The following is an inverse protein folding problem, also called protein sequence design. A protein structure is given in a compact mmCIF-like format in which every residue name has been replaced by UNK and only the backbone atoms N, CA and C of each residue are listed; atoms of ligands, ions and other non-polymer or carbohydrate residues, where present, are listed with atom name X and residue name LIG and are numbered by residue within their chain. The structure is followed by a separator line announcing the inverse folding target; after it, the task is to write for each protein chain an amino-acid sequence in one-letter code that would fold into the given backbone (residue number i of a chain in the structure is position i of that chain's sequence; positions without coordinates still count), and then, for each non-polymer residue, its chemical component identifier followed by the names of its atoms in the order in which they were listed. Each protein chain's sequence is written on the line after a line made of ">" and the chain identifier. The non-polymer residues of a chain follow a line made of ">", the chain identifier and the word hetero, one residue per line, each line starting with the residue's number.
data_IF_511450729344
#
_entry.id   IF_511450729344
#
_cell.length_a   1.000
_cell.length_b   1.000
_cell.length_c   1.000
_cell.angle_alpha   90.00
_cell.angle_beta   90.00
_cell.angle_gamma   90.00
#
_symmetry.space_group_name_H-M   'P 1'
#
loop_
_entity.id
_entity.type
_entity.pdbx_description
1 polymer ?
#
# COMPACT_ATOMS: atom_id res chain seq x y z
N UNK A 1 -19.20 12.76 19.67
CA UNK A 1 -18.99 13.97 19.01
C UNK A 1 -18.26 13.73 18.41
N UNK A 2 -17.34 12.48 18.35
CA UNK A 2 -16.57 12.15 17.32
C UNK A 2 -16.95 11.40 16.14
N UNK A 3 -17.75 11.08 15.86
CA UNK A 3 -18.66 10.19 15.30
C UNK A 3 -18.52 11.13 13.55
N UNK A 4 -18.87 12.17 13.48
CA UNK A 4 -18.61 13.64 12.72
C UNK A 4 -17.56 14.01 12.40
N UNK A 5 -16.95 14.15 12.92
CA UNK A 5 -15.38 14.55 12.35
C UNK A 5 -14.74 13.01 11.53
N UNK A 6 -14.98 12.18 12.20
CA UNK A 6 -14.26 10.40 11.65
C UNK A 6 -15.15 10.22 10.36
N UNK A 7 -16.38 10.48 10.02
CA UNK A 7 -16.87 10.20 9.09
C UNK A 7 -16.69 11.41 7.81
N UNK A 8 -16.74 12.62 8.04
CA UNK A 8 -16.25 13.63 7.60
C UNK A 8 -14.73 13.36 6.94
N UNK A 9 -14.02 12.88 7.47
CA UNK A 9 -12.53 12.22 7.30
C UNK A 9 -12.96 11.50 6.60
N UNK A 10 -12.95 10.38 6.74
CA UNK A 10 -13.99 8.80 5.77
C UNK A 10 -14.19 9.28 4.42
N UNK A 11 -15.08 10.47 4.49
CA UNK A 11 -15.73 10.68 3.35
C UNK A 11 -14.86 11.81 2.45
N UNK A 12 -13.78 12.80 3.34
CA UNK A 12 -12.82 13.09 2.59
C UNK A 12 -11.80 12.80 1.84
N UNK A 13 -11.35 11.56 2.76
CA UNK A 13 -10.35 10.36 1.74
C UNK A 13 -10.85 9.77 0.53
N UNK A 14 -11.90 8.93 1.08
CA UNK A 14 -12.74 8.12 -0.26
C UNK A 14 -12.67 9.49 -1.62
N UNK A 15 -13.03 10.35 -1.25
CA UNK A 15 -13.74 11.43 -2.43
C UNK A 15 -12.04 11.44 -3.34
N UNK A 16 -10.94 11.71 -2.30
CA UNK A 16 -9.38 11.86 -2.58
C UNK A 16 -9.13 10.79 -3.26
N UNK A 17 -9.29 9.29 -2.59
CA UNK A 17 -8.66 8.09 -3.50
C UNK A 17 -9.76 8.13 -4.90
N UNK A 18 -10.73 8.74 -4.87
CA UNK A 18 -11.76 8.65 -5.57
C UNK A 18 -11.25 8.91 -7.47
N UNK A 19 -10.80 10.73 -6.51
CA UNK A 19 -10.20 11.53 -7.71
C UNK A 19 -8.77 11.04 -8.42
N UNK A 20 -8.23 9.89 -7.44
CA UNK A 20 -6.66 9.41 -7.51
C UNK A 20 -6.74 8.46 -8.55
N UNK A 21 -7.89 7.54 -8.73
CA UNK A 21 -8.48 6.58 -9.35
C UNK A 21 -9.06 6.63 -10.73
N UNK A 22 -9.32 8.18 -10.79
CA UNK A 22 -10.00 8.66 -11.97
C UNK A 22 -9.10 9.22 -12.98
N UNK A 23 -7.64 9.40 -12.40
CA UNK A 23 -6.23 9.68 -13.42
C UNK A 23 -6.14 11.54 -13.89
N UNK A 24 -7.87 12.08 -13.50
CA UNK A 24 -7.98 13.27 -13.50
C UNK A 24 -7.37 13.83 -11.86
N UNK A 25 -5.91 14.11 -12.02
CA UNK A 25 -5.59 15.37 -10.64
C UNK A 25 -6.11 16.53 -11.25
N UNK A 26 -7.95 17.00 -10.94
CA UNK A 26 -8.19 17.92 -10.92
C UNK A 26 -7.68 18.96 -10.08
N UNK A 27 -6.56 19.84 -10.20
CA UNK A 27 -5.96 20.88 -9.68
C UNK A 27 -6.76 21.43 -9.16
N UNK A 28 -7.07 21.41 -7.27
CA UNK A 28 -7.58 21.95 -6.19
C UNK A 28 -7.66 23.32 -6.73
N UNK A 29 -8.26 23.95 -6.99
CA UNK A 29 -8.66 25.22 -7.10
C UNK A 29 -7.36 26.11 -6.21
N UNK A 30 -6.87 26.77 -7.13
CA UNK A 30 -5.56 27.29 -5.80
C UNK A 30 -6.02 28.10 -4.67
N UNK A 31 -7.40 28.54 -4.76
CA UNK A 31 -8.00 29.42 -3.67
C UNK A 31 -8.46 28.50 -2.53
N UNK A 32 -8.68 27.17 -2.70
CA UNK A 32 -9.06 26.23 -1.47
C UNK A 32 -7.81 25.80 -0.95
N UNK A 33 -6.91 25.43 -2.01
CA UNK A 33 -5.20 25.22 -1.37
C UNK A 33 -5.01 26.34 -0.23
N UNK A 34 -4.87 27.48 -0.69
CA UNK A 34 -4.65 28.76 -0.16
C UNK A 34 -5.33 29.30 1.05
N UNK A 35 -6.88 28.66 1.23
CA UNK A 35 -7.72 29.02 2.59
C UNK A 35 -7.27 28.14 3.30
N UNK A 36 -7.01 26.48 2.83
CA UNK A 36 -6.37 25.66 3.58
C UNK A 36 -5.48 26.32 4.46
N UNK A 37 -4.23 26.58 3.56
CA UNK A 37 -3.04 26.97 4.00
C UNK A 37 -3.32 28.17 5.08
N UNK A 38 -3.67 29.13 4.70
CA UNK A 38 -4.52 30.67 5.84
C UNK A 38 -5.14 30.21 7.04
N UNK A 39 -5.87 28.95 7.57
CA UNK A 39 -6.47 27.97 8.31
C UNK A 39 -5.78 27.71 9.36
N UNK A 40 -5.29 27.24 8.44
CA UNK A 40 -3.66 26.07 9.07
C UNK A 40 -2.57 27.49 10.43
N UNK A 41 -2.31 28.09 9.28
CA UNK A 41 -1.51 29.41 9.64
C UNK A 41 -2.20 30.19 10.91
N UNK A 42 -3.49 30.33 11.17
CA UNK A 42 -4.02 30.75 12.10
C UNK A 42 -4.71 30.15 13.08
N UNK A 43 -4.23 28.87 13.74
CA UNK A 43 -4.01 28.06 14.59
C UNK A 43 -2.84 28.60 15.55
N UNK A 44 -3.21 28.59 16.74
CA UNK A 44 -2.19 29.24 17.64
C UNK A 44 -1.07 28.33 17.93
N UNK A 45 0.56 28.58 17.41
CA UNK A 45 1.39 27.57 17.56
C UNK A 45 1.26 26.72 18.61
N UNK A 46 1.10 26.63 19.93
CA UNK A 46 1.13 25.50 20.68
C UNK A 46 0.26 24.41 20.34
N UNK A 47 -1.04 24.96 19.68
CA UNK A 47 -1.84 23.77 19.09
C UNK A 47 -1.16 23.05 17.82
N UNK A 48 -0.94 23.63 16.59
CA UNK A 48 -0.09 23.25 15.86
C UNK A 48 0.98 22.68 16.15
N UNK A 49 1.90 22.61 17.01
CA UNK A 49 2.64 21.72 17.59
C UNK A 49 2.56 20.16 18.43
N UNK A 50 1.22 20.80 19.27
CA UNK A 50 0.32 19.71 19.58
C UNK A 50 -0.29 18.57 18.85
N UNK A 51 -0.49 19.45 17.30
CA UNK A 51 -1.40 18.72 16.66
C UNK A 51 0.06 17.61 15.79
N UNK A 52 0.88 18.41 14.84
CA UNK A 52 2.34 17.56 14.53
C UNK A 52 2.92 16.60 15.71
N UNK A 53 2.81 16.62 16.91
CA UNK A 53 3.80 15.79 17.37
C UNK A 53 2.96 14.56 17.55
N UNK A 54 1.32 14.75 17.46
CA UNK A 54 0.35 13.89 18.25
C UNK A 54 0.38 12.85 16.41
N UNK A 55 0.24 13.73 15.29
CA UNK A 55 0.54 13.08 13.93
C UNK A 55 1.41 12.25 14.16
N UNK A 56 2.60 12.87 14.18
CA UNK A 56 3.86 12.30 13.97
C UNK A 56 3.39 10.78 14.59
N UNK A 57 3.67 11.03 16.13
CA UNK A 57 3.08 9.38 16.46
C UNK A 57 2.39 8.61 16.33
N UNK A 58 1.50 8.65 15.75
CA UNK A 58 0.32 8.50 15.11
C UNK A 58 0.97 7.47 13.90
N UNK A 59 1.26 8.24 12.93
CA UNK A 59 1.74 7.65 11.53
C UNK A 59 3.15 6.71 12.25
N UNK A 60 3.95 6.99 12.98
CA UNK A 60 5.26 5.98 13.55
C UNK A 60 4.55 4.51 14.35
N UNK A 61 3.31 5.11 14.62
CA UNK A 61 2.41 3.52 15.23
C UNK A 61 1.88 2.76 13.87
N UNK A 62 1.32 3.64 12.99
CA UNK A 62 0.77 2.90 11.72
C UNK A 62 1.95 2.45 10.69
N UNK A 63 3.17 3.04 10.74
CA UNK A 63 4.38 2.51 9.91
C UNK A 63 4.91 1.17 10.59
N UNK A 64 4.96 1.07 11.93
CA UNK A 64 5.29 0.07 13.01
C UNK A 64 4.46 -1.05 12.24
N UNK A 65 3.26 -0.60 13.03
CA UNK A 65 2.36 -1.60 12.27
C UNK A 65 1.89 -2.33 10.69
N UNK A 66 2.15 -1.17 9.99
CA UNK A 66 2.30 -1.25 8.59
C UNK A 66 3.22 -2.77 8.02
N UNK A 67 2.59 -3.77 8.45
CA UNK A 67 3.95 -4.73 7.84
C UNK A 67 3.32 -4.22 5.69
N UNK A 68 4.61 -4.48 5.18
CA UNK A 68 4.99 -4.45 3.62
C UNK A 68 4.14 -5.64 3.65
N UNK A 69 2.33 -5.07 2.76
CA UNK A 69 2.01 -6.20 2.21
C UNK A 69 2.32 -6.64 0.69
N UNK A 70 3.11 -7.97 0.66
CA UNK A 70 3.90 -8.07 -0.04
C UNK A 70 3.04 -7.96 -1.36
N UNK A 71 3.35 -7.15 -2.45
CA UNK A 71 2.69 -6.68 -3.52
C UNK A 71 2.48 -7.85 -4.83
N UNK A 72 3.11 -8.83 -4.32
CA UNK A 72 3.33 -10.22 -4.87
C UNK A 72 1.87 -10.92 -5.52
N UNK A 73 1.05 -10.12 -6.52
CA UNK A 73 -0.18 -10.75 -7.24
C UNK A 73 0.48 -12.37 -8.34
N UNK A 74 1.22 -12.36 -7.99
CA UNK A 74 1.36 -13.80 -8.81
C UNK A 74 1.08 -15.34 -7.86
N UNK A 75 -0.10 -16.18 -8.41
CA UNK A 75 -0.09 -17.29 -7.91
C UNK A 75 0.93 -18.12 -8.21
N UNK A 76 0.99 -19.47 -7.46
CA UNK A 76 1.90 -20.25 -7.05
C UNK A 76 2.27 -20.75 -8.79
N UNK A 77 1.38 -20.85 -9.65
CA UNK A 77 1.16 -21.29 -10.86
C UNK A 77 1.76 -20.63 -11.83
N UNK A 78 1.69 -18.91 -11.81
CA UNK A 78 2.28 -18.06 -12.10
C UNK A 78 3.71 -18.06 -12.14
N UNK A 79 4.27 -18.14 -10.76
CA UNK A 79 5.33 -18.77 -10.59
C UNK A 79 6.34 -19.57 -11.42
N UNK A 80 5.85 -20.55 -11.87
CA UNK A 80 6.15 -22.03 -12.98
C UNK A 80 6.06 -21.82 -14.10
N UNK A 81 7.01 -20.95 -14.73
CA UNK A 81 7.66 -20.18 -16.18
C UNK A 81 7.86 -21.58 -16.82
N UNK A 82 7.34 -21.99 -17.75
CA UNK A 82 7.50 -23.40 -18.46
C UNK A 82 8.51 -22.94 -19.38
N UNK A 83 9.65 -22.79 -19.38
CA UNK A 83 10.41 -22.36 -20.31
C UNK A 83 11.49 -23.65 -20.22
N UNK A 84 11.63 -24.13 -21.25
CA UNK A 84 12.74 -25.41 -21.72
C UNK A 84 13.91 -25.41 -20.98
N UNK A 85 13.92 -25.70 -19.99
CA UNK A 85 14.99 -26.07 -19.26
C UNK A 85 15.14 -25.61 -17.49
N UNK A 86 14.07 -25.16 -17.34
CA UNK A 86 14.05 -25.26 -15.74
C UNK A 86 13.39 -26.13 -14.64
N UNK A 87 13.98 -27.39 -15.33
CA UNK A 87 13.95 -28.52 -14.33
C UNK A 87 14.77 -28.24 -13.45
N UNK A 88 14.65 -28.55 -11.79
CA UNK A 88 15.71 -28.16 -11.01
C UNK A 88 16.63 -29.01 -10.76
N UNK A 89 17.33 -28.95 -10.13
CA UNK A 89 18.35 -30.40 -9.78
C UNK A 89 17.85 -31.62 -9.06
N UNK A 90 16.02 -31.39 -8.47
CA UNK A 90 15.72 -32.38 -8.02
C UNK A 90 14.91 -33.26 -8.90
N UNK A 91 14.28 -32.61 -10.18
CA UNK A 91 13.46 -33.12 -10.65
C UNK A 91 14.15 -33.77 -11.80
N UNK A 92 15.41 -33.09 -11.67
CA UNK A 92 16.79 -34.52 -12.43
C UNK A 92 16.95 -35.55 -12.02
N UNK A 93 17.15 -35.83 -10.38
CA UNK A 93 17.81 -36.66 -9.87
C UNK A 93 16.10 -37.75 -9.80
N UNK A 94 14.82 -37.11 -9.61
CA UNK A 94 13.75 -38.05 -9.61
C UNK A 94 13.73 -38.81 -10.88
N UNK A 95 13.86 -38.23 -12.27
CA UNK A 95 14.08 -38.88 -13.49
C UNK A 95 15.39 -40.02 -14.15
N UNK A 96 16.22 -39.54 -13.36
CA UNK A 96 17.42 -40.45 -13.50
C UNK A 96 16.55 -41.96 -12.48
N UNK A 97 15.95 -41.85 -11.54
CA UNK A 97 15.99 -43.12 -10.39
C UNK A 97 14.92 -44.03 -10.99
N UNK A 98 14.22 -42.90 -11.67
CA UNK A 98 12.95 -43.40 -12.78
C UNK A 98 13.25 -44.51 -14.00
N UNK A 99 14.50 -44.28 -14.80
CA UNK A 99 14.69 -44.42 -15.59
C UNK A 99 15.75 -45.94 -15.13
N UNK A 100 16.03 -46.37 -14.29
CA UNK A 100 16.83 -47.47 -13.35
C UNK A 100 16.08 -48.37 -13.33
N UNK A 101 14.95 -47.81 -13.38
CA UNK A 101 13.79 -49.01 -12.56
C UNK A 101 12.81 -49.90 -13.66
N UNK A 102 13.18 -49.87 -14.81
CA UNK A 102 12.74 -50.75 -16.23
C UNK A 102 13.23 -52.60 -15.87
N UNK A 103 12.55 -53.44 -15.60
CA UNK A 103 12.55 -54.79 -15.51
C UNK A 103 13.60 -55.47 -16.33
N UNK A 104 13.99 -56.88 -15.65
CA UNK A 104 15.03 -57.66 -16.61
C UNK A 104 14.75 -58.26 -17.52
#
# INVERSE_FOLDING_TARGET
>A
MSFLIRAGLVIGVLSWLALQRQGERAPAPPAVADAAAAAWDALPAPLRDAALREGAAEIGRRAFTASPVSRDTLSDSDRKVPWRGAQTHADRATLAQRGERGPP
#
